data_IF_883597768707
#
_entry.id   IF_883597768707
#
_cell.length_a   1.000
_cell.length_b   1.000
_cell.length_c   1.000
_cell.angle_alpha   90.00
_cell.angle_beta   90.00
_cell.angle_gamma   90.00
#
_symmetry.space_group_name_H-M   'P 1'
#
loop_
_entity.id
_entity.type
_entity.pdbx_description
1 polymer ?
#
# COMPACT_ATOMS: atom_id res chain seq x y z
N UNK A 1 -7.98 -46.02 -26.92
CA UNK A 1 -8.99 -44.87 -26.25
C UNK A 1 -8.48 -44.04 -25.30
N UNK A 2 -7.24 -43.36 -25.90
CA UNK A 2 -7.00 -42.59 -24.10
C UNK A 2 -7.70 -40.72 -24.13
N UNK A 3 -8.50 -40.50 -23.54
CA UNK A 3 -9.13 -39.28 -23.06
C UNK A 3 -8.23 -38.53 -22.40
N UNK A 4 -7.78 -37.46 -23.24
CA UNK A 4 -6.39 -35.99 -22.66
C UNK A 4 -7.77 -35.35 -22.40
N UNK A 5 -8.19 -35.30 -20.69
CA UNK A 5 -8.59 -34.39 -20.35
C UNK A 5 -7.49 -32.80 -20.31
N UNK A 6 -7.65 -32.17 -21.78
CA UNK A 6 -7.49 -30.96 -21.16
C UNK A 6 -7.75 -30.45 -20.16
N UNK A 7 -6.51 -29.50 -19.49
CA UNK A 7 -6.82 -28.36 -18.67
C UNK A 7 -7.21 -27.29 -19.06
N UNK A 8 -8.73 -27.11 -18.92
CA UNK A 8 -8.88 -25.58 -18.82
C UNK A 8 -8.25 -25.12 -17.33
N UNK A 9 -6.99 -24.53 -17.54
CA UNK A 9 -6.22 -23.53 -17.33
C UNK A 9 -7.02 -22.17 -17.09
N UNK A 10 -8.04 -21.95 -16.80
CA UNK A 10 -8.80 -21.01 -17.20
C UNK A 10 -7.70 -19.43 -17.24
N UNK A 11 -8.05 -19.14 -18.63
CA UNK A 11 -7.38 -17.98 -19.11
C UNK A 11 -7.94 -16.41 -17.95
N UNK A 12 -8.11 -16.34 -17.12
CA UNK A 12 -8.67 -15.28 -16.07
C UNK A 12 -7.70 -14.27 -16.18
N UNK A 13 -7.65 -12.62 -16.07
CA UNK A 13 -7.36 -11.49 -15.70
C UNK A 13 -5.90 -11.22 -16.33
N UNK A 14 -5.90 -11.12 -17.55
CA UNK A 14 -4.46 -10.02 -18.01
C UNK A 14 -4.97 -9.13 -18.03
N UNK A 15 -5.53 -7.99 -16.90
CA UNK A 15 -5.49 -6.48 -16.73
C UNK A 15 -6.28 -5.95 -16.25
N UNK A 16 -6.84 -6.87 -15.15
CA UNK A 16 -7.70 -6.33 -14.05
C UNK A 16 -7.06 -6.62 -12.84
N UNK A 17 -6.07 -5.76 -12.02
CA UNK A 17 -5.27 -5.38 -10.76
C UNK A 17 -6.60 -5.83 -9.96
N UNK A 18 -5.75 -6.28 -8.60
CA UNK A 18 -6.62 -7.21 -7.61
C UNK A 18 -7.54 -6.31 -6.98
N UNK A 19 -8.76 -7.18 -6.90
CA UNK A 19 -9.97 -6.65 -5.94
C UNK A 19 -9.77 -5.90 -4.58
N UNK A 20 -10.40 -4.74 -4.59
CA UNK A 20 -9.92 -4.05 -3.51
C UNK A 20 -11.70 -3.58 -3.40
N UNK A 21 -11.42 -4.09 -1.71
CA UNK A 21 -13.21 -3.66 -1.34
C UNK A 21 -13.28 -2.23 -0.01
N UNK A 22 -13.83 -1.46 -0.89
CA UNK A 22 -13.70 0.02 0.12
C UNK A 22 -14.38 -0.73 1.79
N UNK A 23 -13.86 -0.66 2.55
CA UNK A 23 -14.28 -0.63 3.79
C UNK A 23 -15.19 0.85 4.58
N UNK A 24 -14.47 1.75 4.25
CA UNK A 24 -14.93 2.57 5.10
C UNK A 24 -14.05 4.04 4.19
N UNK A 25 -15.24 4.78 3.99
CA UNK A 25 -14.52 6.42 3.22
C UNK A 25 -13.97 7.20 4.51
N UNK A 26 -13.33 8.08 4.03
CA UNK A 26 -12.51 9.14 4.31
C UNK A 26 -13.53 10.10 5.05
N UNK A 27 -13.63 10.68 6.52
CA UNK A 27 -14.56 10.91 6.90
C UNK A 27 -14.38 12.56 6.86
N UNK A 28 -15.58 13.12 6.88
CA UNK A 28 -15.14 14.59 5.82
C UNK A 28 -14.49 15.51 7.17
N UNK A 29 -13.78 16.20 6.68
CA UNK A 29 -12.83 16.98 6.59
C UNK A 29 -10.95 16.44 7.53
N UNK A 30 -10.85 15.03 7.15
CA UNK A 30 -9.86 14.22 7.07
C UNK A 30 -8.80 14.62 6.18
N UNK A 31 -7.90 14.72 6.97
CA UNK A 31 -6.85 15.65 6.42
C UNK A 31 -6.72 17.49 6.57
N UNK A 32 -7.87 18.25 7.06
CA UNK A 32 -7.95 19.66 6.77
C UNK A 32 -7.65 20.05 8.21
N UNK A 33 -8.08 19.19 9.39
CA UNK A 33 -7.18 19.89 10.55
C UNK A 33 -6.23 18.68 11.19
N UNK A 34 -5.50 19.75 12.22
CA UNK A 34 -4.63 18.45 13.12
C UNK A 34 -4.69 17.86 13.33
N UNK A 35 -3.79 16.38 13.50
CA UNK A 35 -4.53 15.18 13.96
C UNK A 35 -4.90 14.78 15.34
N UNK A 36 -4.41 16.02 15.78
CA UNK A 36 -4.82 16.17 17.40
C UNK A 36 -6.21 16.77 17.83
N UNK A 37 -6.50 17.66 16.61
CA UNK A 37 -8.24 18.29 16.71
C UNK A 37 -8.79 16.89 16.03
N UNK A 38 -8.45 15.76 15.61
CA UNK A 38 -9.11 15.12 14.46
C UNK A 38 -9.10 13.60 15.23
N UNK A 39 -8.78 13.75 16.11
CA UNK A 39 -9.29 12.15 17.02
C UNK A 39 -9.90 11.45 16.92
N UNK A 40 -10.99 11.69 16.33
CA UNK A 40 -11.95 11.44 15.63
C UNK A 40 -12.16 11.20 14.35
N UNK A 41 -11.79 11.71 13.43
CA UNK A 41 -11.70 11.43 12.09
C UNK A 41 -11.17 10.38 11.37
N UNK A 42 -11.08 9.27 11.42
CA UNK A 42 -10.79 8.25 10.69
C UNK A 42 -10.55 7.99 9.34
N UNK A 43 -8.84 7.94 8.91
CA UNK A 43 -9.03 7.78 7.44
C UNK A 43 -9.65 6.70 7.24
N UNK A 44 -9.68 6.57 5.25
CA UNK A 44 -10.05 5.80 4.51
C UNK A 44 -9.37 4.78 5.07
N UNK A 45 -10.36 3.16 5.11
CA UNK A 45 -10.17 1.97 4.84
C UNK A 45 -10.65 0.82 3.56
N UNK A 46 -9.38 0.28 3.08
CA UNK A 46 -9.50 -1.32 2.56
C UNK A 46 -9.05 -2.38 3.00
N UNK A 47 -9.73 -3.24 1.76
CA UNK A 47 -9.59 -4.15 2.11
C UNK A 47 -8.92 -5.00 1.03
N UNK A 48 -8.11 -5.93 0.86
CA UNK A 48 -7.72 -6.82 -0.67
C UNK A 48 -8.50 -7.82 -0.22
N UNK A 49 -9.28 -7.85 -1.19
CA UNK A 49 -10.12 -9.23 -1.51
C UNK A 49 -9.75 -10.25 -1.93
N UNK A 50 -8.15 -10.80 -2.71
CA UNK A 50 -8.10 -11.73 -3.28
C UNK A 50 -6.28 -11.79 -2.65
N UNK A 51 -6.17 -12.93 -2.84
CA UNK A 51 -4.20 -12.79 -2.74
C UNK A 51 -3.41 -11.71 -3.79
N UNK A 52 -2.46 -11.04 -3.38
CA UNK A 52 -1.49 -10.15 -4.39
C UNK A 52 -0.28 -10.41 -4.55
N UNK A 53 0.30 -10.37 -5.52
CA UNK A 53 1.71 -10.32 -5.23
C UNK A 53 2.45 -9.59 -6.11
N UNK A 54 3.32 -8.96 -5.90
CA UNK A 54 4.35 -7.89 -6.23
C UNK A 54 5.91 -8.20 -6.10
N UNK A 55 6.06 -7.44 -7.47
CA UNK A 55 7.77 -7.37 -7.36
C UNK A 55 8.37 -6.22 -6.54
N UNK A 56 9.52 -5.93 -5.52
CA UNK A 56 10.28 -5.07 -5.29
C UNK A 56 10.75 -4.05 -6.47
N UNK A 57 10.27 -2.76 -6.25
CA UNK A 57 10.97 -2.05 -8.15
C UNK A 57 12.13 -1.68 -7.80
N UNK A 58 12.52 -1.46 -6.41
CA UNK A 58 14.05 -0.89 -6.20
C UNK A 58 14.77 -1.47 -5.09
N UNK A 59 15.91 -0.60 -5.11
CA UNK A 59 16.62 -1.40 -3.89
C UNK A 59 17.66 -2.63 -4.66
N UNK A 60 18.88 -2.61 -3.54
CA UNK A 60 19.62 -3.96 -3.61
C UNK A 60 18.38 -5.32 -3.95
N UNK A 61 17.19 -5.46 -3.24
CA UNK A 61 16.52 -6.55 -3.39
C UNK A 61 15.71 -6.33 -4.91
N UNK A 62 15.64 -4.99 -5.66
CA UNK A 62 14.88 -5.42 -6.80
C UNK A 62 14.73 -6.68 -7.42
N UNK A 63 13.10 -6.68 -7.53
CA UNK A 63 12.86 -9.00 -8.69
C UNK A 63 12.33 -9.29 -7.20
N UNK A 64 12.87 -9.29 -6.20
CA UNK A 64 11.99 -10.16 -4.94
C UNK A 64 11.05 -9.66 -5.19
N UNK A 65 9.76 -10.88 -5.06
CA UNK A 65 8.42 -10.83 -4.63
C UNK A 65 7.94 -11.45 -3.63
N UNK A 66 6.69 -10.18 -3.10
CA UNK A 66 5.79 -10.55 -2.14
C UNK A 66 4.59 -10.93 -2.34
N UNK A 67 4.09 -11.39 -1.49
CA UNK A 67 2.43 -11.91 -1.09
C UNK A 67 1.66 -11.03 -0.30
N UNK A 68 1.02 -10.43 -0.38
CA UNK A 68 -0.35 -10.06 0.33
C UNK A 68 -1.51 -11.17 0.54
N UNK A 69 -1.48 -11.58 1.75
CA UNK A 69 -2.45 -12.54 1.70
C UNK A 69 -4.17 -11.61 1.64
N UNK A 70 -5.10 -12.60 1.13
CA UNK A 70 -6.38 -12.15 1.21
C UNK A 70 -7.02 -11.16 2.53
N UNK A 71 -7.55 -10.47 2.68
CA UNK A 71 -8.35 -9.80 3.72
C UNK A 71 -7.24 -8.81 4.66
N UNK A 72 -6.42 -8.37 3.76
CA UNK A 72 -5.06 -7.52 4.21
C UNK A 72 -5.92 -6.06 4.11
N UNK A 73 -5.60 -5.35 5.74
CA UNK A 73 -6.59 -3.70 5.44
C UNK A 73 -5.70 -3.08 5.60
N UNK A 74 -5.47 -1.92 4.87
CA UNK A 74 -4.57 -0.83 4.28
C UNK A 74 -5.51 0.65 4.55
N UNK A 75 -4.92 1.56 4.90
CA UNK A 75 -5.22 3.04 5.36
C UNK A 75 -4.53 4.12 4.52
N UNK A 76 -4.38 3.47 3.15
CA UNK A 76 -3.26 4.34 2.20
C UNK A 76 -1.66 5.02 2.73
N UNK A 77 -0.81 4.86 2.37
CA UNK A 77 0.44 5.57 2.63
C UNK A 77 0.33 7.16 3.25
N UNK A 78 1.41 6.74 4.35
CA UNK A 78 1.30 8.26 4.83
C UNK A 78 1.67 9.53 4.62
N UNK A 79 0.85 9.77 3.42
CA UNK A 79 1.34 10.83 2.33
C UNK A 79 0.10 12.09 3.09
N UNK A 80 0.62 13.05 2.55
CA UNK A 80 -0.42 14.21 3.04
C UNK A 80 -1.64 14.35 1.97
N UNK A 81 -3.22 14.43 2.26
CA UNK A 81 -4.33 14.10 1.77
C UNK A 81 -4.44 15.20 0.17
N UNK A 82 -3.38 16.46 0.40
CA UNK A 82 -3.36 17.35 -0.72
C UNK A 82 -2.74 16.73 -1.84
N UNK A 83 -2.24 15.79 -1.67
CA UNK A 83 -1.00 15.04 -2.69
C UNK A 83 -1.66 13.83 -3.54
N UNK A 84 -3.14 13.46 -2.55
CA UNK A 84 -3.92 12.38 -3.54
C UNK A 84 -4.80 13.03 -4.62
N UNK A 85 -5.41 14.11 -4.55
CA UNK A 85 -5.90 14.54 -6.03
C UNK A 85 -7.07 15.72 -5.37
N UNK A 86 -8.10 16.13 -6.14
CA UNK A 86 -8.81 17.12 -5.71
C UNK A 86 -10.25 16.43 -5.38
N UNK A 87 -10.99 16.67 -5.16
CA UNK A 87 -10.99 17.36 -3.39
C UNK A 87 -9.97 17.02 -2.43
N UNK A 88 -9.77 15.63 -2.51
CA UNK A 88 -8.78 14.62 -1.46
C UNK A 88 -8.60 13.44 -2.10
N UNK A 89 -9.18 13.30 -3.79
CA UNK A 89 -8.90 11.79 -3.85
C UNK A 89 -8.84 10.98 -3.15
N UNK A 90 -9.40 10.53 -2.72
CA UNK A 90 -9.20 8.97 -1.83
C UNK A 90 -10.20 7.89 -2.82
N UNK A 91 -10.80 8.29 -3.82
CA UNK A 91 -11.22 7.24 -4.67
C UNK A 91 -10.24 5.98 -5.26
N UNK A 92 -10.90 4.90 -5.79
CA UNK A 92 -9.94 4.01 -6.20
C UNK A 92 -10.02 4.06 -7.94
N UNK A 93 -9.20 5.54 -8.05
CA UNK A 93 -8.54 5.28 -9.31
C UNK A 93 -7.54 3.88 -9.87
N UNK A 94 -7.23 3.41 -8.82
CA UNK A 94 -6.30 2.48 -9.26
C UNK A 94 -4.65 3.02 -9.50
N UNK A 95 -4.18 4.41 -9.60
CA UNK A 95 -3.19 4.89 -10.18
C UNK A 95 -2.26 5.06 -9.26
N UNK A 96 -2.98 5.04 -7.76
CA UNK A 96 -2.76 5.53 -6.30
C UNK A 96 -2.72 4.30 -5.42
N UNK A 97 -3.33 3.16 -5.75
CA UNK A 97 -4.33 2.45 -4.41
C UNK A 97 -2.98 1.26 -4.54
N UNK A 98 -2.66 0.70 -5.74
CA UNK A 98 -1.64 -0.17 -5.44
C UNK A 98 -0.49 0.15 -4.82
N UNK A 99 0.03 1.10 -5.38
CA UNK A 99 1.36 1.33 -4.84
C UNK A 99 1.37 1.77 -2.92
N UNK A 100 -0.20 2.27 -2.75
CA UNK A 100 -0.01 2.55 -1.26
C UNK A 100 -0.22 1.42 -0.38
N UNK A 101 -1.20 0.34 -1.24
CA UNK A 101 -0.95 -1.32 -0.24
C UNK A 101 0.48 -1.45 -0.51
N UNK A 102 1.22 -1.71 -1.21
CA UNK A 102 2.16 -2.25 -1.62
C UNK A 102 3.14 -1.71 -0.37
N UNK A 103 3.10 -0.28 -0.55
CA UNK A 103 3.83 0.52 0.80
C UNK A 103 3.03 -0.30 2.02
N UNK A 104 2.16 0.07 2.36
CA UNK A 104 1.53 -0.32 3.83
C UNK A 104 1.99 -1.46 4.32
N UNK A 105 1.99 -2.62 3.53
CA UNK A 105 2.05 -3.85 3.37
C UNK A 105 3.85 -3.90 3.91
N UNK A 106 4.57 -3.37 3.48
CA UNK A 106 5.85 -3.63 3.49
C UNK A 106 6.48 -2.68 4.65
N UNK A 107 5.96 -1.24 4.94
CA UNK A 107 6.01 -0.91 6.29
C UNK A 107 5.27 -1.70 7.77
N UNK A 108 4.04 -2.68 7.26
CA UNK A 108 3.87 -2.98 8.62
C UNK A 108 5.02 -4.58 8.98
N UNK A 109 5.97 -5.48 7.77
CA UNK A 109 6.57 -5.90 7.80
C UNK A 109 7.96 -5.12 8.77
N UNK A 110 8.10 -4.02 8.07
CA UNK A 110 9.44 -3.10 8.74
C UNK A 110 8.92 -3.05 10.56
N UNK A 111 7.76 -2.89 10.85
CA UNK A 111 6.99 -2.79 12.06
C UNK A 111 7.24 -4.07 12.90
N UNK A 112 7.47 -5.42 12.19
CA UNK A 112 7.92 -6.61 12.57
C UNK A 112 6.24 -7.11 12.86
N UNK A 113 5.30 -7.03 12.24
CA UNK A 113 3.75 -7.34 11.67
C UNK A 113 2.87 -6.76 12.38
N UNK A 114 2.22 -6.43 12.08
CA UNK A 114 0.62 -6.30 12.55
C UNK A 114 -0.16 -7.27 13.15
N UNK A 115 -0.84 -7.64 14.79
CA UNK A 115 -1.37 -9.28 15.33
C UNK A 115 -1.82 -9.66 14.21
N UNK A 116 -2.93 -9.08 13.24
CA UNK A 116 -3.51 -9.65 12.12
C UNK A 116 -2.54 -10.49 11.07
N UNK A 117 -1.13 -9.75 10.72
CA UNK A 117 -0.37 -9.84 9.99
C UNK A 117 0.24 -11.42 10.23
N UNK A 118 0.84 -11.09 11.67
CA UNK A 118 1.76 -12.47 12.46
C UNK A 118 0.70 -13.86 12.65
N UNK A 119 -0.64 -13.65 12.44
CA UNK A 119 -1.50 -14.56 12.91
C UNK A 119 -1.62 -15.12 11.50
N UNK A 120 -1.55 -14.40 10.08
CA UNK A 120 -1.82 -14.89 9.10
C UNK A 120 -0.30 -15.45 8.59
N UNK A 121 0.71 -15.11 8.79
CA UNK A 121 1.64 -15.50 7.93
C UNK A 121 2.45 -16.11 9.43
N UNK A 122 2.60 -17.29 9.10
CA UNK A 122 3.49 -18.12 10.55
C UNK A 122 4.66 -17.71 10.32
N UNK A 123 5.64 -17.35 9.20
CA UNK A 123 6.76 -16.52 9.01
C UNK A 123 6.32 -15.32 8.13
N UNK A 124 6.87 -14.04 8.59
CA UNK A 124 7.02 -13.23 8.46
C UNK A 124 8.22 -12.60 6.94
N UNK A 125 8.06 -12.60 5.94
CA UNK A 125 9.06 -12.48 5.30
C UNK A 125 9.92 -10.97 6.07
N UNK A 126 10.97 -10.90 5.34
CA UNK A 126 11.96 -9.75 5.87
C UNK A 126 12.24 -8.96 5.59
N UNK A 127 11.18 -7.87 5.95
CA UNK A 127 11.33 -6.28 5.35
C UNK A 127 12.26 -5.85 4.42
N UNK A 128 12.10 -5.13 3.43
CA UNK A 128 13.57 -4.12 2.67
C UNK A 128 13.71 -3.21 3.91
N UNK A 129 14.94 -2.33 4.02
CA UNK A 129 15.15 -1.44 4.34
C UNK A 129 14.00 -0.02 4.08
N UNK A 130 13.84 0.46 5.40
CA UNK A 130 12.96 1.99 4.66
C UNK A 130 13.18 2.83 3.62
N UNK A 131 14.16 3.41 3.14
CA UNK A 131 14.53 4.06 2.62
C UNK A 131 14.17 2.87 1.26
N UNK A 132 14.36 1.44 0.84
CA UNK A 132 14.09 0.78 -0.19
C UNK A 132 12.45 0.60 -0.34
N UNK A 133 11.98 0.47 0.84
CA UNK A 133 10.09 0.73 0.32
C UNK A 133 9.90 1.89 0.23
N UNK A 134 10.24 3.08 0.47
CA UNK A 134 9.71 4.64 0.16
C UNK A 134 9.84 4.86 -1.13
N UNK A 135 10.95 4.62 -1.91
CA UNK A 135 11.55 4.37 -2.99
C UNK A 135 10.68 3.39 -3.78
N UNK A 136 10.79 2.31 -3.52
CA UNK A 136 9.74 1.36 -4.45
C UNK A 136 8.06 1.99 -4.43
N UNK A 137 7.45 2.80 -3.33
CA UNK A 137 6.32 3.46 -3.62
C UNK A 137 7.04 4.58 -4.51
N UNK A 138 7.68 5.38 -4.98
CA UNK A 138 8.25 6.17 -5.52
C UNK A 138 7.99 5.64 -7.35
N UNK A 139 8.79 4.48 -7.36
CA UNK A 139 8.70 4.08 -8.41
C UNK A 139 7.10 3.72 -8.94
N UNK A 140 6.42 2.70 -8.08
CA UNK A 140 5.49 2.39 -8.76
C UNK A 140 4.43 3.24 -8.60
N UNK A 141 4.06 4.05 -8.17
CA UNK A 141 3.41 5.37 -8.90
C UNK A 141 3.98 5.95 -10.14
N UNK A 142 5.22 5.80 -10.94
CA UNK A 142 5.48 6.26 -12.00
C UNK A 142 4.67 5.28 -12.78
N UNK A 143 5.15 3.94 -12.24
CA UNK A 143 4.55 2.82 -13.29
C UNK A 143 3.31 2.78 -13.59
N UNK A 144 2.34 2.82 -12.42
CA UNK A 144 0.92 3.25 -12.73
C UNK A 144 0.32 4.78 -13.10
N UNK A 145 1.31 5.32 -13.88
CA UNK A 145 1.18 6.52 -14.70
C UNK A 145 0.53 8.12 -13.72
N UNK A 146 1.13 7.72 -12.61
CA UNK A 146 0.94 9.21 -11.81
C UNK A 146 1.97 10.05 -12.59
N UNK A 147 1.96 11.56 -12.31
CA UNK A 147 3.20 13.04 -12.65
C UNK A 147 4.03 12.14 -11.99
N UNK A 148 4.89 12.49 -12.86
CA UNK A 148 6.25 12.64 -12.53
C UNK A 148 6.17 13.37 -10.61
N UNK A 149 6.02 14.80 -11.33
CA UNK A 149 6.44 15.42 -10.37
C UNK A 149 5.39 15.20 -9.04
N UNK A 150 4.36 14.85 -9.14
CA UNK A 150 3.67 14.00 -7.92
C UNK A 150 4.07 13.20 -7.40
N UNK A 151 4.40 11.94 -8.30
CA UNK A 151 5.50 10.81 -7.57
C UNK A 151 6.08 11.31 -6.71
N UNK A 152 6.94 12.20 -7.05
CA UNK A 152 8.50 12.76 -6.56
C UNK A 152 7.88 13.42 -5.22
N UNK A 153 7.02 14.41 -5.17
CA UNK A 153 6.21 14.58 -3.83
C UNK A 153 5.76 13.64 -2.97
N UNK A 154 4.87 12.73 -3.46
CA UNK A 154 4.64 11.81 -2.50
C UNK A 154 5.77 10.89 -2.05
N UNK A 155 6.34 10.63 -2.73
CA UNK A 155 7.67 10.05 -2.17
C UNK A 155 8.67 10.32 -1.56
N UNK A 156 8.82 11.68 -1.43
CA UNK A 156 9.57 12.53 -0.28
C UNK A 156 8.79 12.64 0.80
N UNK A 157 6.97 12.71 0.91
CA UNK A 157 6.02 12.78 1.65
C UNK A 157 6.58 11.90 2.58
N UNK A 158 6.27 10.25 2.13
CA UNK A 158 6.68 8.97 3.00
C UNK A 158 7.72 8.72 3.53
N UNK A 159 9.03 9.24 2.50
CA UNK A 159 10.06 9.32 3.02
C UNK A 159 10.47 10.27 4.72
N UNK A 160 9.49 11.39 4.51
CA UNK A 160 9.62 12.33 5.51
C UNK A 160 8.68 11.97 7.10
N UNK A 161 7.44 11.17 6.71
CA UNK A 161 6.50 11.15 7.60
C UNK A 161 6.53 9.48 7.47
N UNK A 162 6.72 9.10 7.15
CA UNK A 162 6.89 7.23 7.43
C UNK A 162 7.55 6.81 8.02
N UNK A 163 7.21 5.53 8.44
CA UNK A 163 7.71 4.76 9.51
C UNK A 163 9.23 5.40 9.10
N UNK A 164 10.56 5.63 10.64
CA UNK A 164 11.49 5.73 10.50
C UNK A 164 11.93 7.07 9.59
N UNK A 165 10.82 7.58 9.19
CA UNK A 165 11.52 8.91 8.88
C UNK A 165 11.86 10.16 9.53
N UNK A 166 12.83 11.10 9.32
CA UNK A 166 13.11 12.15 9.92
C UNK A 166 12.00 13.36 10.69
N UNK A 167 10.87 13.32 10.05
CA UNK A 167 9.47 13.47 10.82
C UNK A 167 8.78 13.21 11.55
N UNK A 168 8.98 11.43 11.94
CA UNK A 168 8.31 10.55 12.36
C UNK A 168 8.29 10.87 14.02
N UNK A 169 6.94 11.20 14.32
CA UNK A 169 7.04 11.11 15.91
C UNK A 169 7.00 9.74 16.53
N UNK A 170 8.10 9.96 17.19
CA UNK A 170 8.73 8.51 17.99
C UNK A 170 7.52 7.78 18.91
N UNK A 171 6.80 8.58 19.19
CA UNK A 171 5.48 7.80 20.58
C UNK A 171 4.59 7.81 20.21
N UNK A 172 4.22 7.43 18.28
CA UNK A 172 2.95 7.23 18.75
C UNK A 172 2.36 5.66 17.68
N UNK A 173 2.88 4.56 18.13
CA UNK A 173 2.64 3.60 17.53
C UNK A 173 2.69 2.58 18.83
N UNK A 174 2.61 3.20 20.22
CA UNK A 174 2.58 2.41 21.06
C UNK A 174 1.26 2.21 21.94
#
# INVERSE_FOLDING_TARGET
MMNTDTNEMDGANEGRGPRIIPLRDAALGFGLLPRFLCRWVRGPLWRLGEDYEFILAAGPDRGRVFRIPKGYEFDKASVPPLLWGPPFNYLPDGLCTLPALEHDFLCDLLAGGSAWLRMKLVVLPVAPPAGVVHEHFRERLHQSGVRGSKAEAMGRAVSAFGPQGKAYPWNWWR
#
